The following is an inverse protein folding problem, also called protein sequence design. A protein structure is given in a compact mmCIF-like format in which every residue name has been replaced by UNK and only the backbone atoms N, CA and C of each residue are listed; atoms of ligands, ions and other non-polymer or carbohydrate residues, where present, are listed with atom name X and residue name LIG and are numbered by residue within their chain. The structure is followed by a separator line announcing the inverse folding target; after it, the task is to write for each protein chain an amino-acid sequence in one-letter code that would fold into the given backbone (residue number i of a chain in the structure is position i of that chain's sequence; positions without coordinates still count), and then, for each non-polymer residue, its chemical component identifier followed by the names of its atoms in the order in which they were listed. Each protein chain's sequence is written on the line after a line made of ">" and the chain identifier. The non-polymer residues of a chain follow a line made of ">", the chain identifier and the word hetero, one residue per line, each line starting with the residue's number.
data_IF_734833122663
#
_entry.id   IF_734833122663
#
_cell.length_a   1.000
_cell.length_b   1.000
_cell.length_c   1.000
_cell.angle_alpha   90.00
_cell.angle_beta   90.00
_cell.angle_gamma   90.00
#
_symmetry.space_group_name_H-M   'P 1'
#
loop_
_entity.id
_entity.type
_entity.pdbx_description
1 polymer ?
#
# COMPACT_ATOMS: atom_id res chain seq x y z
N UNK A 1 57.39 -52.31 -33.52
CA UNK A 1 57.23 -51.25 -33.20
C UNK A 1 55.90 -51.21 -32.09
N UNK A 2 55.00 -52.58 -31.96
CA UNK A 2 53.87 -53.12 -31.35
C UNK A 2 53.89 -53.05 -29.81
N UNK A 3 55.13 -53.61 -29.49
CA UNK A 3 54.99 -54.30 -27.86
C UNK A 3 55.15 -53.16 -26.82
N UNK A 4 56.00 -51.78 -27.45
CA UNK A 4 56.34 -50.83 -26.76
C UNK A 4 54.90 -50.17 -26.47
N UNK A 5 53.76 -50.07 -27.37
CA UNK A 5 52.55 -49.31 -26.63
C UNK A 5 51.77 -49.98 -26.22
N UNK A 6 51.75 -51.33 -25.87
CA UNK A 6 50.84 -52.06 -25.23
C UNK A 6 51.50 -51.93 -23.65
N UNK A 7 52.85 -52.17 -23.21
CA UNK A 7 53.25 -52.23 -21.90
C UNK A 7 53.12 -50.71 -21.80
N UNK A 8 53.13 -49.36 -22.17
CA UNK A 8 53.08 -48.47 -21.73
C UNK A 8 51.25 -48.29 -21.33
N UNK A 9 50.51 -48.67 -22.22
CA UNK A 9 49.24 -48.41 -21.62
C UNK A 9 48.45 -49.47 -20.40
N UNK A 10 49.20 -50.85 -20.35
CA UNK A 10 49.07 -50.96 -19.06
C UNK A 10 49.49 -51.24 -17.50
N UNK A 11 50.83 -49.92 -17.62
CA UNK A 11 51.77 -49.21 -16.99
C UNK A 11 50.81 -48.26 -16.55
N UNK A 12 49.66 -47.28 -17.46
CA UNK A 12 49.44 -46.14 -16.89
C UNK A 12 47.83 -46.53 -16.70
N UNK A 13 47.22 -47.92 -17.04
CA UNK A 13 45.90 -48.53 -16.16
C UNK A 13 46.11 -48.60 -14.54
N UNK A 14 47.86 -49.72 -14.65
CA UNK A 14 48.25 -49.83 -12.85
C UNK A 14 48.56 -48.50 -12.09
N UNK A 15 49.23 -47.29 -12.91
CA UNK A 15 49.39 -46.02 -12.03
C UNK A 15 47.82 -45.30 -11.64
N UNK A 16 46.85 -45.28 -12.37
CA UNK A 16 46.11 -44.87 -12.63
C UNK A 16 44.94 -45.66 -11.46
N UNK A 17 44.47 -46.73 -11.31
CA UNK A 17 44.14 -47.47 -10.34
C UNK A 17 44.99 -47.30 -9.08
N UNK A 18 45.96 -47.10 -9.06
CA UNK A 18 46.68 -47.15 -7.18
C UNK A 18 46.08 -45.52 -6.78
N UNK A 19 46.23 -44.50 -8.08
CA UNK A 19 46.11 -43.23 -7.48
C UNK A 19 44.53 -42.77 -7.77
N UNK A 20 43.68 -43.64 -8.08
CA UNK A 20 42.04 -43.59 -7.65
C UNK A 20 41.91 -44.45 -6.07
N UNK A 21 42.49 -45.41 -5.91
CA UNK A 21 42.20 -46.07 -4.99
C UNK A 21 42.60 -45.34 -3.26
N UNK A 22 43.93 -44.47 -3.64
CA UNK A 22 44.27 -43.38 -2.19
C UNK A 22 43.68 -42.43 -2.26
N UNK A 23 43.10 -41.80 -3.62
CA UNK A 23 41.53 -40.43 -3.30
C UNK A 23 40.41 -40.99 -2.82
N UNK A 24 40.09 -42.11 -3.56
CA UNK A 24 38.63 -42.96 -3.63
C UNK A 24 38.19 -42.42 -1.98
N UNK A 25 38.87 -42.69 -0.80
CA UNK A 25 38.35 -42.46 0.53
C UNK A 25 38.17 -40.85 1.03
N UNK A 26 39.22 -40.34 0.37
CA UNK A 26 38.61 -38.63 0.46
C UNK A 26 37.74 -38.35 -0.59
N UNK A 27 37.26 -38.87 -1.37
CA UNK A 27 36.17 -38.07 -2.11
C UNK A 27 35.19 -38.91 -1.67
N UNK A 28 35.01 -39.79 -0.74
CA UNK A 28 33.91 -40.19 -0.24
C UNK A 28 33.60 -39.65 0.63
N UNK A 29 34.25 -39.64 1.41
CA UNK A 29 34.20 -38.16 3.03
C UNK A 29 33.88 -36.63 2.53
N UNK A 30 34.52 -36.23 1.30
CA UNK A 30 33.67 -35.12 0.94
C UNK A 30 32.77 -35.22 0.29
N UNK A 31 32.07 -36.30 -0.49
CA UNK A 31 30.62 -36.37 -0.50
C UNK A 31 29.61 -36.47 0.53
N UNK A 32 30.35 -37.30 1.43
CA UNK A 32 29.91 -37.13 3.09
C UNK A 32 29.46 -36.34 3.38
N UNK A 33 30.13 -35.26 3.72
CA UNK A 33 30.30 -34.00 4.40
C UNK A 33 29.01 -33.27 3.50
N UNK A 34 29.51 -33.27 2.51
CA UNK A 34 28.60 -32.28 1.40
C UNK A 34 26.91 -32.42 1.34
N UNK A 35 26.76 -34.13 1.69
CA UNK A 35 25.24 -34.36 1.41
C UNK A 35 25.00 -34.38 3.15
N UNK A 36 25.73 -34.48 4.09
CA UNK A 36 25.37 -33.94 5.65
C UNK A 36 24.93 -32.29 5.74
N UNK A 37 26.06 -31.31 5.24
CA UNK A 37 25.88 -30.12 5.02
C UNK A 37 24.32 -29.72 4.21
N UNK A 38 24.17 -30.27 3.04
CA UNK A 38 23.27 -30.35 2.50
C UNK A 38 21.64 -30.15 3.24
N UNK A 39 21.81 -31.79 3.58
CA UNK A 39 20.89 -31.94 4.53
C UNK A 39 20.49 -30.99 5.77
N UNK A 40 21.39 -30.51 6.76
CA UNK A 40 21.35 -29.97 7.64
C UNK A 40 21.05 -28.70 7.33
N UNK A 41 21.50 -27.76 6.09
CA UNK A 41 20.61 -26.59 5.47
C UNK A 41 19.23 -26.63 5.18
N UNK A 42 19.04 -28.00 4.40
CA UNK A 42 17.37 -28.35 3.90
C UNK A 42 16.75 -28.57 5.42
N UNK A 43 17.04 -28.32 6.43
CA UNK A 43 16.48 -29.06 7.42
C UNK A 43 16.41 -27.74 8.34
N UNK A 44 16.77 -26.85 8.47
CA UNK A 44 17.09 -25.05 9.33
C UNK A 44 16.04 -24.51 8.33
N UNK A 45 16.39 -24.54 6.88
CA UNK A 45 16.01 -23.60 5.95
C UNK A 45 13.96 -23.96 6.53
N UNK A 46 13.94 -25.20 6.20
CA UNK A 46 12.16 -25.32 6.67
C UNK A 46 11.91 -25.79 8.20
N UNK A 47 12.66 -25.64 9.08
CA UNK A 47 12.41 -25.03 10.44
C UNK A 47 12.31 -23.72 10.33
N UNK A 48 13.23 -22.92 9.66
CA UNK A 48 13.16 -21.37 9.75
C UNK A 48 11.62 -20.61 9.05
N UNK A 49 11.29 -21.11 7.65
CA UNK A 49 10.05 -21.48 7.15
C UNK A 49 9.45 -21.52 8.30
N UNK A 50 9.25 -22.67 8.40
CA UNK A 50 8.22 -22.75 10.02
C UNK A 50 7.48 -21.85 11.24
N UNK A 51 9.20 -21.50 11.99
CA UNK A 51 8.51 -20.70 12.75
C UNK A 51 8.72 -18.98 12.13
N UNK A 52 9.00 -19.01 11.28
CA UNK A 52 8.18 -17.46 10.24
C UNK A 52 6.82 -17.42 10.35
N UNK A 53 6.00 -18.49 9.93
CA UNK A 53 4.75 -18.54 10.14
C UNK A 53 4.32 -18.47 10.59
N UNK A 54 5.05 -18.97 12.12
CA UNK A 54 4.25 -19.34 13.32
C UNK A 54 4.53 -17.78 14.18
N UNK A 55 5.50 -17.17 14.02
CA UNK A 55 5.44 -15.65 14.59
C UNK A 55 4.57 -14.93 13.68
N UNK A 56 4.33 -15.12 12.30
CA UNK A 56 3.53 -14.25 11.33
C UNK A 56 1.84 -14.47 12.04
N UNK A 57 1.86 -15.51 12.19
CA UNK A 57 0.39 -16.25 12.80
C UNK A 57 0.21 -15.45 14.13
N UNK A 58 1.17 -15.31 15.22
CA UNK A 58 1.09 -15.26 16.12
C UNK A 58 1.04 -13.46 16.19
N UNK A 59 1.53 -12.60 15.36
CA UNK A 59 1.34 -11.45 14.89
C UNK A 59 0.16 -10.77 15.01
N UNK A 60 -0.21 -11.56 14.10
CA UNK A 60 -1.70 -11.75 13.54
C UNK A 60 -3.29 -11.90 14.23
N UNK A 61 -2.67 -12.41 15.53
CA UNK A 61 -3.61 -12.69 16.20
C UNK A 61 -3.19 -11.43 17.47
N UNK A 62 -2.19 -11.43 17.37
CA UNK A 62 -2.19 -10.30 18.52
C UNK A 62 -2.70 -9.19 17.63
N UNK A 63 -2.62 -8.34 16.67
CA UNK A 63 -3.02 -7.55 16.22
C UNK A 63 -4.95 -7.34 15.68
N UNK A 64 -5.27 -8.32 15.98
CA UNK A 64 -6.68 -8.67 15.61
C UNK A 64 -6.89 -8.20 17.42
N UNK A 65 -6.26 -9.20 18.06
CA UNK A 65 -6.92 -8.39 19.75
C UNK A 65 -6.56 -7.21 20.10
N UNK A 66 -5.73 -6.09 19.40
CA UNK A 66 -5.65 -4.98 19.64
C UNK A 66 -6.36 -3.98 19.19
N UNK A 67 -6.81 -4.23 17.95
CA UNK A 67 -7.86 -3.97 17.08
C UNK A 67 -9.24 -3.73 17.64
N UNK A 68 -9.36 -5.02 18.23
CA UNK A 68 -10.90 -5.36 18.83
C UNK A 68 -10.86 -4.42 20.38
N UNK A 69 -10.13 -4.86 20.83
CA UNK A 69 -9.27 -4.06 22.16
C UNK A 69 -9.91 -2.11 21.93
N UNK A 70 -8.88 -1.64 21.03
CA UNK A 70 -9.37 -0.68 19.89
C UNK A 70 -10.42 0.18 20.03
N UNK A 71 -11.66 -0.85 19.54
CA UNK A 71 -13.13 -1.29 18.64
C UNK A 71 -14.02 -0.89 20.07
N UNK A 72 -13.50 -1.58 20.73
CA UNK A 72 -14.36 -1.59 22.53
C UNK A 72 -14.11 -0.26 22.69
N UNK A 73 -13.35 0.04 22.99
CA UNK A 73 -12.90 1.46 23.73
C UNK A 73 -13.59 2.63 22.88
N UNK A 74 -13.00 2.56 21.74
CA UNK A 74 -13.89 3.80 20.71
C UNK A 74 -15.44 3.82 20.96
N UNK A 75 -15.94 2.26 21.06
CA UNK A 75 -17.30 2.16 21.27
C UNK A 75 -18.25 2.35 22.67
N UNK A 76 -17.43 2.46 23.54
CA UNK A 76 -17.36 2.65 25.05
C UNK A 76 -17.07 4.27 25.09
N UNK A 77 -16.44 4.87 24.60
CA UNK A 77 -15.94 6.33 24.54
C UNK A 77 -17.48 7.36 23.87
N UNK A 78 -18.59 6.70 23.66
CA UNK A 78 -19.09 7.25 22.12
C UNK A 78 -18.50 8.17 21.64
N UNK A 79 -17.34 7.73 21.09
CA UNK A 79 -16.57 9.41 20.32
C UNK A 79 -17.58 9.63 19.20
N UNK A 80 -18.41 10.57 19.24
CA UNK A 80 -18.93 11.54 18.28
C UNK A 80 -17.84 11.90 17.23
N UNK A 81 -18.08 11.54 16.36
CA UNK A 81 -16.97 12.01 15.07
C UNK A 81 -16.48 13.39 15.33
N UNK A 82 -15.45 13.80 15.69
CA UNK A 82 -15.55 15.48 14.90
C UNK A 82 -15.60 15.52 13.75
N UNK A 83 -15.97 17.05 13.31
CA UNK A 83 -15.59 17.60 11.91
C UNK A 83 -13.97 17.06 11.49
N UNK A 84 -14.08 17.04 10.61
CA UNK A 84 -13.00 16.06 9.74
C UNK A 84 -11.46 17.05 9.96
N UNK A 85 -11.86 18.47 9.88
CA UNK A 85 -10.35 19.13 9.80
C UNK A 85 -10.00 19.55 11.08
N UNK A 86 -10.74 18.85 12.54
CA UNK A 86 -10.46 19.42 13.72
C UNK A 86 -9.37 18.03 14.27
N UNK A 87 -8.95 17.20 13.13
CA UNK A 87 -7.91 16.55 13.64
C UNK A 87 -6.08 16.97 13.00
N UNK A 88 -5.38 16.81 13.83
CA UNK A 88 -4.25 17.32 13.51
C UNK A 88 -3.49 16.92 12.65
N UNK A 89 -3.62 15.55 12.52
CA UNK A 89 -2.69 14.69 11.84
C UNK A 89 -3.55 13.33 10.45
N UNK A 90 -3.74 13.62 9.76
CA UNK A 90 -3.76 12.28 8.12
C UNK A 90 -3.21 11.08 8.08
N UNK A 91 -3.68 9.91 8.45
CA UNK A 91 -2.61 8.93 8.03
C UNK A 91 -2.76 8.66 6.71
N UNK A 92 -1.26 9.02 5.80
CA UNK A 92 -1.21 8.98 4.27
C UNK A 92 -1.25 7.96 4.17
N UNK A 93 -1.26 7.81 2.69
CA UNK A 93 -1.19 6.31 2.23
C UNK A 93 -2.21 4.89 3.51
N UNK A 94 -2.96 5.27 3.52
CA UNK A 94 -3.79 4.20 4.81
C UNK A 94 -2.41 3.86 5.84
N UNK A 95 -1.74 4.64 6.43
CA UNK A 95 -0.58 4.48 6.93
C UNK A 95 0.33 3.93 6.67
N UNK A 96 1.24 4.38 7.04
CA UNK A 96 2.95 3.96 7.15
C UNK A 96 3.34 2.44 8.17
N UNK A 97 4.13 1.52 7.29
CA UNK A 97 4.26 0.48 8.48
C UNK A 97 5.50 0.06 7.95
N UNK A 98 6.67 -0.10 8.71
CA UNK A 98 8.05 -0.80 8.27
C UNK A 98 8.83 0.29 7.91
N UNK A 99 8.65 1.66 8.32
CA UNK A 99 8.94 2.54 7.79
C UNK A 99 8.76 2.78 6.33
N UNK A 100 7.86 2.54 5.52
CA UNK A 100 6.70 2.19 4.11
C UNK A 100 5.91 3.33 4.33
N UNK A 101 5.91 4.19 3.66
CA UNK A 101 5.08 5.24 3.73
C UNK A 101 3.80 5.61 2.57
N UNK A 102 4.34 4.51 1.25
CA UNK A 102 3.35 4.66 0.15
C UNK A 102 2.14 3.41 0.08
N UNK A 103 2.03 2.58 1.47
CA UNK A 103 1.48 1.38 1.31
C UNK A 103 0.13 1.41 0.31
N UNK A 104 -0.85 2.10 0.98
CA UNK A 104 -2.23 1.93 0.55
C UNK A 104 -2.65 0.61 1.31
N UNK A 105 -2.69 0.23 2.25
CA UNK A 105 -2.47 -1.44 2.63
C UNK A 105 -3.70 -1.27 3.81
N UNK A 106 -4.29 -1.77 4.17
CA UNK A 106 -5.28 -2.30 5.38
C UNK A 106 -4.43 -2.26 6.55
N UNK A 107 -3.35 -3.15 6.36
CA UNK A 107 -2.27 -3.61 7.34
C UNK A 107 -1.67 -2.38 7.68
N UNK A 108 -1.39 -1.11 7.36
CA UNK A 108 -1.31 0.35 7.63
C UNK A 108 -2.17 1.13 8.44
N UNK A 109 -3.51 0.62 8.10
CA UNK A 109 -4.72 0.96 9.23
C UNK A 109 -4.80 0.50 10.37
N UNK A 110 -4.24 -0.51 10.90
CA UNK A 110 -4.86 -0.85 12.11
C UNK A 110 -3.82 -0.40 13.05
N UNK A 111 -2.54 -0.33 12.64
CA UNK A 111 -1.61 0.70 14.01
C UNK A 111 -1.77 2.21 13.88
N UNK A 112 -2.45 2.96 13.01
CA UNK A 112 -2.66 4.40 12.92
C UNK A 112 -3.78 4.33 13.26
N UNK A 113 -4.82 3.57 13.66
CA UNK A 113 -5.66 3.70 14.34
C UNK A 113 -5.73 3.80 15.33
N UNK A 114 -5.06 2.64 15.99
CA UNK A 114 -4.64 2.56 17.21
C UNK A 114 -3.75 3.79 17.98
N UNK A 115 -2.80 4.27 16.95
CA UNK A 115 -2.54 5.78 17.47
C UNK A 115 -3.36 6.57 17.70
N UNK A 116 -4.71 7.00 17.19
CA UNK A 116 -5.71 7.76 17.36
C UNK A 116 -5.45 8.67 15.96
N UNK A 117 -5.42 7.97 15.05
CA UNK A 117 -5.69 8.92 13.57
C UNK A 117 -7.18 8.14 12.95
N UNK A 118 -7.69 9.19 13.01
CA UNK A 118 -9.25 9.13 12.33
C UNK A 118 -9.51 9.92 11.38
N UNK A 119 -8.62 10.43 10.29
CA UNK A 119 -8.41 10.93 9.17
C UNK A 119 -7.57 9.75 8.02
N UNK A 120 -7.31 9.08 6.88
CA UNK A 120 -7.00 8.19 6.46
C UNK A 120 -6.98 8.47 5.09
N UNK A 121 -5.94 8.91 4.56
CA UNK A 121 -5.48 9.30 3.23
C UNK A 121 -5.57 7.99 2.26
N UNK A 122 -6.28 8.11 1.59
CA UNK A 122 -5.89 6.67 0.09
C UNK A 122 -5.65 7.76 -1.27
N UNK A 123 -4.84 6.87 -1.75
CA UNK A 123 -4.30 7.52 -3.04
C UNK A 123 -5.23 5.95 -4.07
N UNK A 124 -6.02 7.06 -5.15
CA UNK A 124 -7.14 6.16 -5.64
C UNK A 124 -6.62 6.29 -6.99
N UNK A 125 -6.59 5.09 -7.77
CA UNK A 125 -6.42 4.59 -8.94
C UNK A 125 -7.30 3.70 -9.50
N UNK A 126 -7.66 3.56 -10.82
CA UNK A 126 -8.57 2.55 -11.47
C UNK A 126 -7.72 1.58 -12.39
N UNK A 127 -7.90 0.03 -11.94
CA UNK A 127 -7.80 -0.59 -12.49
C UNK A 127 -8.28 -0.98 -13.91
N UNK A 128 -7.41 -1.48 -14.43
CA UNK A 128 -7.68 -2.42 -16.10
C UNK A 128 -9.11 -2.79 -16.44
N UNK A 129 -9.82 -3.22 -15.41
CA UNK A 129 -11.10 -3.63 -15.26
C UNK A 129 -12.08 -2.29 -14.52
N UNK A 130 -12.24 -1.32 -14.36
CA UNK A 130 -12.55 -0.47 -13.70
C UNK A 130 -12.75 -0.60 -12.07
N UNK A 131 -12.12 -1.58 -11.22
CA UNK A 131 -12.43 -1.25 -9.93
C UNK A 131 -11.51 -0.40 -9.31
N UNK A 132 -11.83 0.62 -8.14
CA UNK A 132 -10.89 1.67 -7.71
C UNK A 132 -10.17 0.98 -6.55
N UNK A 133 -8.77 1.27 -7.05
CA UNK A 133 -8.29 0.70 -5.37
C UNK A 133 -7.06 1.50 -4.96
N UNK A 134 -6.31 1.18 -3.91
CA UNK A 134 -5.78 2.11 -2.88
C UNK A 134 -4.11 1.94 -3.84
N UNK A 135 -3.68 2.78 -4.54
CA UNK A 135 -2.32 3.12 -4.89
C UNK A 135 -1.72 4.07 -6.20
N UNK A 136 -0.26 4.87 -5.18
CA UNK A 136 -0.05 5.79 -5.28
C UNK A 136 0.01 6.55 -7.15
N UNK A 137 0.79 4.97 -7.77
CA UNK A 137 1.01 5.07 -9.37
C UNK A 137 1.08 3.83 -10.03
N UNK A 138 0.86 3.30 -10.96
CA UNK A 138 0.96 1.97 -11.79
C UNK A 138 2.43 1.83 -12.04
N UNK A 139 3.37 1.09 -11.21
CA UNK A 139 4.72 0.85 -11.33
C UNK A 139 5.03 -0.46 -12.57
N UNK A 140 5.88 -0.47 -12.73
CA UNK A 140 6.28 -1.82 -13.84
C UNK A 140 6.33 -3.17 -13.03
N UNK A 141 7.34 -2.91 -11.66
CA UNK A 141 6.94 -3.59 -10.29
C UNK A 141 5.62 -3.53 -9.12
N UNK A 142 4.75 -4.31 -9.65
CA UNK A 142 3.34 -4.12 -9.00
C UNK A 142 3.45 -4.12 -7.32
N UNK A 143 4.47 -4.64 -7.23
CA UNK A 143 4.63 -4.77 -5.38
C UNK A 143 5.53 -3.79 -5.02
N UNK A 144 5.94 -2.79 -6.20
CA UNK A 144 6.47 -2.24 -5.08
C UNK A 144 6.41 -0.75 -5.51
N UNK A 145 5.55 0.03 -4.72
CA UNK A 145 5.25 1.33 -5.37
C UNK A 145 6.08 2.03 -5.42
N UNK A 146 6.93 2.30 -5.66
CA UNK A 146 8.51 2.97 -5.86
C UNK A 146 8.78 3.18 -7.22
N UNK A 147 8.39 2.04 -7.72
CA UNK A 147 9.02 1.42 -8.83
C UNK A 147 8.62 2.23 -10.31
N UNK A 148 9.20 2.85 -11.36
CA UNK A 148 9.41 3.35 -12.48
C UNK A 148 7.61 3.35 -13.40
N UNK A 149 6.98 3.78 -13.35
CA UNK A 149 5.70 4.17 -14.43
C UNK A 149 5.39 2.83 -15.06
N UNK A 150 4.63 2.15 -14.83
CA UNK A 150 4.03 1.33 -15.74
C UNK A 150 2.08 1.44 -15.81
N UNK A 151 1.86 0.10 -16.50
CA UNK A 151 0.09 -0.06 -17.00
C UNK A 151 -0.51 -0.15 -15.78
N UNK A 152 -2.11 -0.05 -16.06
CA UNK A 152 -2.96 -0.58 -15.25
C UNK A 152 -2.80 -2.44 -15.56
N UNK A 153 -2.80 -3.00 -14.43
CA UNK A 153 -3.25 -4.44 -14.53
C UNK A 153 -4.93 -4.91 -13.91
N UNK A 154 -5.41 -5.91 -14.59
CA UNK A 154 -6.75 -6.10 -13.74
C UNK A 154 -6.65 -6.43 -12.13
N UNK A 155 -7.92 -6.13 -11.49
CA UNK A 155 -8.33 -6.07 -10.08
C UNK A 155 -7.91 -7.27 -10.06
N UNK A 156 -7.99 -8.18 -10.15
CA UNK A 156 -7.41 -10.06 -9.90
C UNK A 156 -6.08 -9.97 -9.86
N UNK A 157 -5.00 -9.33 -10.90
CA UNK A 157 -3.77 -9.11 -11.00
C UNK A 157 -3.42 -8.62 -9.43
N UNK A 158 -3.63 -7.14 -9.49
CA UNK A 158 -3.40 -6.32 -8.21
C UNK A 158 -3.88 -6.78 -6.86
N UNK A 159 -5.22 -7.49 -6.56
CA UNK A 159 -5.44 -8.13 -5.06
C UNK A 159 -4.42 -9.08 -4.87
N UNK A 160 -3.90 -9.73 -6.05
CA UNK A 160 -3.25 -11.43 -5.55
C UNK A 160 -1.53 -10.77 -5.47
N UNK A 161 -1.17 -10.14 -5.75
CA UNK A 161 0.38 -9.33 -5.92
C UNK A 161 0.50 -8.70 -4.10
N UNK A 162 0.93 -8.59 -3.37
CA UNK A 162 1.61 -8.32 -2.18
C UNK A 162 2.38 -7.68 -2.68
N UNK A 163 2.25 -6.43 -1.64
CA UNK A 163 3.36 -4.86 -1.66
C UNK A 163 3.98 -5.23 -0.81
N UNK A 164 5.32 -4.74 -1.59
CA UNK A 164 6.78 -5.44 -1.00
C UNK A 164 6.61 -7.18 -1.03
N UNK A 165 6.36 -7.88 -1.23
CA UNK A 165 5.81 -9.32 -0.98
C UNK A 165 5.07 -9.79 0.63
N UNK A 166 4.83 -8.53 1.09
CA UNK A 166 4.06 -8.96 3.06
C UNK A 166 2.91 -8.21 3.16
N UNK A 167 2.74 -6.93 2.57
CA UNK A 167 1.30 -6.56 2.54
C UNK A 167 0.10 -6.62 1.98
N UNK A 168 -1.05 -6.53 2.17
CA UNK A 168 -2.48 -6.40 1.30
C UNK A 168 -2.32 -5.74 0.88
N UNK A 169 -2.70 -5.78 -0.48
CA UNK A 169 -3.36 -4.44 -1.38
C UNK A 169 -4.74 -4.43 -1.43
N UNK A 170 -5.08 -2.97 -0.93
CA UNK A 170 -6.85 -2.29 -0.33
C UNK A 170 -7.21 -2.09 -2.07
N UNK A 171 -8.72 -2.30 -1.50
CA UNK A 171 -9.52 -1.84 -3.12
C UNK A 171 -10.41 -0.94 -2.00
N UNK A 172 -11.26 0.08 -2.93
CA UNK A 172 -12.31 1.11 -2.47
C UNK A 172 -13.70 0.01 -1.15
N UNK A 173 -13.72 -0.89 -1.75
CA UNK A 173 -14.51 -1.70 -1.17
C UNK A 173 -14.03 -2.45 0.10
N UNK A 174 -12.69 -2.84 0.20
CA UNK A 174 -12.08 -2.95 1.43
C UNK A 174 -12.12 -1.58 2.42
N UNK A 175 -12.25 -0.47 2.18
CA UNK A 175 -12.23 0.51 2.92
C UNK A 175 -13.17 0.73 3.03
N UNK A 176 -14.75 0.55 2.55
CA UNK A 176 -16.25 0.53 2.68
C UNK A 176 -16.74 -0.18 4.01
N UNK A 177 -15.93 -1.66 3.67
CA UNK A 177 -15.55 -2.60 5.01
C UNK A 177 -15.17 -2.30 6.47
N UNK A 178 -14.04 -1.78 5.86
CA UNK A 178 -13.49 -0.38 7.29
C UNK A 178 -14.15 0.17 8.00
N UNK A 179 -14.45 1.51 6.97
CA UNK A 179 -15.90 2.54 7.33
C UNK A 179 -16.86 1.56 7.95
N UNK A 180 -17.53 0.79 7.74
CA UNK A 180 -18.55 -0.02 8.77
C UNK A 180 -18.38 -0.42 9.57
N UNK A 181 -17.32 -1.35 10.15
CA UNK A 181 -16.88 -1.73 10.96
C UNK A 181 -15.99 -0.66 12.14
N UNK A 182 -15.68 0.03 11.67
CA UNK A 182 -15.30 1.47 12.27
C UNK A 182 -15.83 2.46 11.91
N UNK A 183 -17.13 3.14 13.12
CA UNK A 183 -17.62 4.44 12.45
C UNK A 183 -17.01 5.59 12.31
N UNK A 184 -15.80 5.40 13.38
CA UNK A 184 -15.47 6.76 14.19
C UNK A 184 -13.84 7.45 13.32
N UNK A 185 -14.06 7.30 12.08
CA UNK A 185 -13.21 7.64 10.99
C UNK A 185 -13.09 8.34 8.98
N UNK A 186 -12.69 9.23 8.98
CA UNK A 186 -13.07 9.66 7.77
C UNK A 186 -12.29 9.08 6.28
N UNK A 187 -12.48 9.05 5.46
CA UNK A 187 -11.44 8.61 4.36
C UNK A 187 -11.18 9.84 3.63
N UNK A 188 -10.03 10.41 3.29
CA UNK A 188 -9.59 11.27 1.93
C UNK A 188 -9.13 10.73 0.99
N UNK A 189 -9.67 11.09 -0.56
CA UNK A 189 -9.58 10.43 -1.04
C UNK A 189 -8.44 11.88 -1.85
N UNK A 190 -7.66 10.74 -2.33
CA UNK A 190 -6.10 11.27 -3.35
C UNK A 190 -6.53 10.91 -4.62
N UNK A 191 -7.19 11.41 -5.87
CA UNK A 191 -7.58 11.18 -7.12
C UNK A 191 -6.56 11.58 -7.86
N UNK A 192 -5.43 10.25 -8.39
CA UNK A 192 -4.53 11.16 -9.74
C UNK A 192 -5.39 11.40 -10.94
N UNK A 193 -6.43 11.50 -10.73
CA UNK A 193 -7.36 11.71 -12.26
C UNK A 193 -8.06 13.29 -11.90
N UNK A 194 -6.92 14.79 -12.59
CA UNK A 194 -7.48 15.75 -11.96
C UNK A 194 -8.22 16.79 -13.30
N UNK A 195 -7.81 16.07 -14.52
CA UNK A 195 -9.46 16.34 -15.77
C UNK A 195 -10.34 15.77 -15.19
N UNK A 196 -11.59 16.93 -15.74
CA UNK A 196 -13.00 16.75 -15.37
C UNK A 196 -13.02 15.43 -15.84
N UNK A 197 -13.31 14.46 -17.31
CA UNK A 197 -13.78 13.70 -17.58
C UNK A 197 -13.17 12.54 -16.54
N UNK A 198 -11.55 12.51 -16.33
CA UNK A 198 -11.02 11.34 -15.81
C UNK A 198 -11.56 11.17 -14.48
N UNK A 199 -11.67 12.40 -13.67
CA UNK A 199 -12.30 12.15 -12.33
C UNK A 199 -13.73 12.64 -12.05
N UNK A 200 -14.66 12.32 -12.82
CA UNK A 200 -16.19 12.05 -12.92
C UNK A 200 -16.22 10.55 -13.49
N UNK A 201 -15.13 9.82 -14.22
CA UNK A 201 -15.29 8.53 -14.27
C UNK A 201 -14.83 7.79 -12.76
N UNK A 202 -13.64 8.17 -12.60
CA UNK A 202 -13.40 7.54 -11.24
C UNK A 202 -13.87 7.73 -10.29
N UNK A 203 -14.92 9.02 -9.68
CA UNK A 203 -15.62 9.13 -8.67
C UNK A 203 -16.90 8.68 -8.66
N UNK A 204 -17.48 8.10 -10.05
CA UNK A 204 -18.57 7.57 -10.44
C UNK A 204 -18.52 5.88 -9.91
N UNK A 205 -17.10 5.57 -10.44
CA UNK A 205 -16.81 4.10 -10.14
C UNK A 205 -17.23 4.08 -8.62
N UNK A 206 -16.16 5.35 -7.13
CA UNK A 206 -16.55 4.67 -6.20
C UNK A 206 -18.05 4.89 -5.49
N UNK A 207 -18.81 5.87 -6.52
CA UNK A 207 -19.88 6.08 -6.27
C UNK A 207 -20.98 4.22 -6.48
N UNK A 208 -20.49 4.48 -7.75
CA UNK A 208 -21.41 2.82 -7.82
C UNK A 208 -20.82 1.22 -7.37
N UNK A 209 -19.55 1.95 -6.94
CA UNK A 209 -18.95 0.71 -5.45
C UNK A 209 -19.75 1.02 -4.61
N UNK A 210 -20.23 1.56 -3.71
CA UNK A 210 -21.00 1.69 -2.88
C UNK A 210 -22.41 1.90 -2.45
N UNK A 211 -22.77 1.50 -3.68
CA UNK A 211 -24.29 1.87 -3.73
C UNK A 211 -24.46 0.28 -4.17
N UNK A 212 -23.69 -0.51 -5.11
CA UNK A 212 -23.74 -1.80 -5.16
C UNK A 212 -23.73 -2.83 -3.89
N UNK A 213 -23.30 -2.17 -2.82
CA UNK A 213 -22.85 -2.89 -2.03
C UNK A 213 -23.95 -2.33 -0.57
N UNK A 214 -24.95 -1.43 -0.92
CA UNK A 214 -25.45 -0.88 0.12
C UNK A 214 -25.21 -0.24 1.45
N UNK A 215 -23.77 0.61 0.60
CA UNK A 215 -23.29 1.95 1.65
C UNK A 215 -22.93 2.71 1.05
N UNK A 216 -24.08 3.24 0.64
CA UNK A 216 -23.73 4.81 0.07
C UNK A 216 -23.69 5.78 1.67
N UNK A 217 -25.05 5.30 2.36
CA UNK A 217 -24.48 6.59 3.35
C UNK A 217 -22.92 6.62 4.16
N UNK A 218 -21.87 5.79 3.63
CA UNK A 218 -20.69 5.91 4.06
C UNK A 218 -19.83 7.02 3.57
N UNK A 219 -20.19 7.16 1.91
CA UNK A 219 -19.79 8.68 1.28
C UNK A 219 -20.14 9.99 2.28
N UNK A 220 -20.73 10.06 3.07
CA UNK A 220 -21.21 11.56 4.08
C UNK A 220 -19.31 11.16 4.76
N UNK A 221 -18.92 10.15 5.30
CA UNK A 221 -17.50 9.98 5.42
C UNK A 221 -16.23 10.43 4.57
N UNK A 222 -16.89 10.48 3.52
CA UNK A 222 -15.75 10.77 2.15
C UNK A 222 -15.35 12.18 2.28
N UNK A 223 -13.71 12.52 2.53
CA UNK A 223 -13.10 13.89 2.29
C UNK A 223 -12.53 13.59 0.47
N UNK A 224 -13.08 14.90 -0.59
CA UNK A 224 -12.71 14.38 -1.82
C UNK A 224 -11.61 15.83 -1.92
N UNK A 225 -10.69 15.08 -2.07
CA UNK A 225 -9.39 16.02 -2.54
C UNK A 225 -9.63 16.79 -3.93
N UNK A 226 -9.34 17.43 -4.09
CA UNK A 226 -9.46 18.47 -5.62
C UNK A 226 -8.40 19.15 -5.63
N UNK A 227 -8.07 19.18 -6.68
CA UNK A 227 -6.77 20.13 -7.12
C UNK A 227 -7.10 21.46 -8.24
N UNK A 228 -8.36 21.59 -8.61
CA UNK A 228 -8.88 22.33 -9.41
C UNK A 228 -10.41 22.51 -9.34
N UNK A 229 -10.90 24.12 -9.66
CA UNK A 229 -12.43 23.89 -10.00
C UNK A 229 -13.20 23.43 -10.88
N UNK A 230 -12.53 22.86 -12.06
CA UNK A 230 -13.24 22.17 -12.54
C UNK A 230 -13.03 20.39 -12.48
N UNK A 231 -12.18 20.12 -12.04
CA UNK A 231 -12.54 18.61 -11.03
C UNK A 231 -13.38 18.84 -9.91
N UNK A 232 -13.53 20.12 -9.15
CA UNK A 232 -14.48 19.49 -8.18
C UNK A 232 -15.81 19.70 -8.55
N UNK A 233 -16.03 20.51 -9.48
CA UNK A 233 -17.45 20.86 -10.38
C UNK A 233 -17.74 19.37 -10.86
N UNK A 234 -17.06 18.95 -11.36
CA UNK A 234 -16.80 17.08 -12.11
C UNK A 234 -17.36 16.28 -11.34
N UNK A 235 -16.51 16.20 -10.01
CA UNK A 235 -16.65 15.06 -9.09
C UNK A 235 -18.02 15.65 -8.29
N UNK A 236 -18.58 16.71 -8.16
CA UNK A 236 -19.84 17.24 -7.49
C UNK A 236 -20.90 16.88 -8.22
N UNK A 237 -20.96 17.00 -9.66
CA UNK A 237 -21.83 16.27 -10.30
C UNK A 237 -22.53 14.78 -10.34
N UNK A 238 -21.65 14.36 -10.02
CA UNK A 238 -21.91 12.49 -9.29
C UNK A 238 -22.20 12.30 -8.52
N UNK A 239 -22.02 13.13 -7.26
CA UNK A 239 -22.58 12.78 -5.88
C UNK A 239 -22.43 14.16 -5.10
N UNK A 240 -23.44 14.65 -4.31
CA UNK A 240 -23.49 15.66 -2.90
C UNK A 240 -22.16 15.21 -2.23
N UNK A 241 -21.37 15.08 -2.41
CA UNK A 241 -20.55 14.82 -1.23
C UNK A 241 -20.22 15.85 -0.17
N UNK A 242 -20.19 15.76 1.14
CA UNK A 242 -20.30 16.60 2.12
C UNK A 242 -18.88 17.04 2.21
N UNK A 243 -17.94 16.58 2.24
CA UNK A 243 -16.64 17.21 2.39
C UNK A 243 -15.53 17.12 1.38
N UNK A 244 -15.08 18.70 1.34
CA UNK A 244 -13.64 18.79 0.23
C UNK A 244 -13.10 19.11 0.58
N UNK A 245 -11.69 18.96 0.32
CA UNK A 245 -9.85 19.84 0.76
C UNK A 245 -9.59 19.81 -0.96
N UNK A 246 -9.33 21.62 -0.63
CA UNK A 246 -8.59 21.86 -2.12
C UNK A 246 -7.09 21.90 -1.77
N UNK A 247 -6.60 21.26 -3.04
CA UNK A 247 -4.82 21.11 -2.60
C UNK A 247 -4.02 21.80 -4.32
N UNK A 248 -2.91 22.81 -3.49
CA UNK A 248 -2.69 23.67 -3.78
C UNK A 248 -1.16 23.12 -4.57
N UNK A 249 -0.64 22.57 -5.66
CA UNK A 249 0.42 22.33 -5.86
C UNK A 249 0.97 22.95 -6.94
N UNK A 250 2.72 23.60 -6.81
CA UNK A 250 2.73 24.77 -7.85
C UNK A 250 2.08 25.84 -7.87
N UNK A 251 1.14 26.53 -7.18
CA UNK A 251 0.29 27.62 -7.55
C UNK A 251 0.84 28.91 -6.83
N UNK A 252 1.27 29.65 -7.47
CA UNK A 252 1.76 31.23 -7.60
C UNK A 252 0.93 31.94 -6.60
N UNK A 253 1.44 32.97 -5.65
CA UNK A 253 0.51 33.62 -4.64
C UNK A 253 -0.51 34.11 -5.10
N UNK A 254 -0.14 34.40 -6.38
CA UNK A 254 -1.18 35.77 -7.01
C UNK A 254 -2.97 35.00 -7.06
N UNK A 255 -2.41 34.01 -7.76
CA UNK A 255 -3.76 32.88 -7.85
C UNK A 255 -3.99 32.20 -6.76
N UNK A 256 -3.56 32.18 -5.39
CA UNK A 256 -4.05 31.61 -4.18
C UNK A 256 -5.14 32.04 -3.62
N UNK A 257 -5.26 33.77 -3.67
CA UNK A 257 -6.63 34.76 -3.61
C UNK A 257 -7.70 34.38 -4.04
N UNK A 258 -7.92 33.52 -5.79
CA UNK A 258 -8.74 32.65 -6.34
C UNK A 258 -9.37 31.52 -5.91
N UNK A 259 -8.48 30.66 -5.33
CA UNK A 259 -8.18 29.63 -4.66
C UNK A 259 -8.96 30.16 -3.72
N UNK A 260 -8.68 31.13 -2.10
CA UNK A 260 -9.50 31.09 -1.05
C UNK A 260 -10.98 31.31 -1.47
N UNK A 261 -10.97 32.23 -2.29
CA UNK A 261 -12.44 32.93 -2.57
C UNK A 261 -13.50 32.12 -3.05
N UNK A 262 -12.67 31.12 -4.13
CA UNK A 262 -13.90 29.77 -4.95
C UNK A 262 -13.94 29.17 -3.49
N UNK A 263 -12.69 28.26 -2.54
CA UNK A 263 -13.06 27.73 -1.23
C UNK A 263 -14.11 28.57 -0.32
N UNK A 264 -14.47 29.39 0.20
CA UNK A 264 -15.19 30.48 0.48
C UNK A 264 -16.89 29.63 0.04
N UNK A 265 -16.76 30.39 -1.23
CA UNK A 265 -17.82 30.55 -1.82
C UNK A 265 -18.20 29.01 -1.75
N UNK A 266 -17.72 27.99 -1.93
CA UNK A 266 -18.02 26.26 -1.93
C UNK A 266 -18.60 25.60 -0.92
N UNK A 267 -17.67 26.54 0.34
CA UNK A 267 -17.90 25.95 1.59
C UNK A 267 -17.03 24.66 1.67
N UNK A 268 -16.15 24.65 1.26
CA UNK A 268 -14.71 24.21 1.01
C UNK A 268 -14.04 24.58 1.92
N UNK A 269 -13.94 23.14 3.47
CA UNK A 269 -13.56 23.40 4.53
C UNK A 269 -12.04 23.62 5.00
N UNK A 270 -11.58 23.00 3.93
CA UNK A 270 -9.76 23.41 4.32
C UNK A 270 -9.12 23.30 3.17
N UNK A 271 -7.85 24.18 3.00
CA UNK A 271 -6.99 24.20 1.92
C UNK A 271 -5.23 23.43 2.04
N UNK A 272 -4.91 22.32 1.96
CA UNK A 272 -3.48 22.30 1.50
C UNK A 272 -2.48 23.09 0.70
N UNK A 273 -1.59 22.98 1.55
CA UNK A 273 -0.49 23.82 0.12
C UNK A 273 0.56 22.52 0.79
N UNK A 274 1.73 22.69 -0.33
CA UNK A 274 3.34 21.96 0.67
C UNK A 274 3.73 23.71 1.38
N UNK A 275 4.49 22.54 2.49
CA UNK A 275 4.98 23.15 3.36
C UNK A 275 6.28 24.52 2.70
N UNK A 276 6.60 24.41 1.92
CA UNK A 276 7.52 25.43 1.37
C UNK A 276 6.52 26.79 1.03
N UNK A 277 5.72 26.36 0.54
CA UNK A 277 4.42 27.69 -0.14
C UNK A 277 3.72 28.16 0.79
N UNK A 278 4.02 27.68 2.26
CA UNK A 278 3.18 28.58 3.04
C UNK A 278 3.99 29.48 3.44
N UNK A 279 3.52 30.94 3.34
CA UNK A 279 4.10 32.07 3.97
C UNK A 279 2.96 33.01 4.35
N UNK A 280 3.21 34.19 5.02
CA UNK A 280 2.70 35.05 5.68
C UNK A 280 1.81 35.38 5.15
N UNK A 281 1.37 36.44 3.37
CA UNK A 281 0.70 36.51 2.62
C UNK A 281 -0.45 35.12 2.56
N UNK A 282 -0.10 33.99 2.52
CA UNK A 282 -1.11 33.36 2.32
C UNK A 282 -1.88 32.66 3.71
N UNK A 283 -1.07 32.90 4.67
CA UNK A 283 -1.45 32.97 6.49
C UNK A 283 -2.71 33.83 6.39
N UNK A 284 -2.56 35.33 6.06
CA UNK A 284 -3.22 36.19 6.26
C UNK A 284 -4.65 36.53 5.00
N UNK A 285 -4.45 35.56 3.92
CA UNK A 285 -5.63 35.18 2.81
C UNK A 285 -6.72 34.20 3.73
N UNK A 286 -6.02 33.45 4.72
CA UNK A 286 -6.74 32.73 4.92
C UNK A 286 -7.64 32.36 6.72
N UNK A 287 -6.80 33.66 6.94
CA UNK A 287 -7.40 34.62 8.24
C UNK A 287 -8.54 35.37 8.26
N UNK A 288 -8.68 35.88 6.53
CA UNK A 288 -10.00 36.76 6.49
C UNK A 288 -10.84 35.99 6.02
#
# INVERSE_FOLDING_TARGET
>A
MRLSKIKTKEIRYVVWKSRLKRFLPHILTLCLAVIVAGGAFSAYSVYHKKHQKQLAKQSEVQREKDVNTARKKAQKEKTTLKPWYTYHSIAHAMGGLDGKDYLNSIDGFYPAYQKGYRVFEMDILLTKDNVAIGKHQWGRKLSDPTSKKGDPVSYRKFKNTKIYGKYTPTSFLDVLNLMEKYPDFYLMTDSKSTEPADAKKEFNVLVQTAKKVGKEDLLDRVIVQVYNQRMYWAVKSVHPFKHFVYTTYKQPDAAFYKVVKFCKQNGIEAITSPKNDINDYRMELLAK
#
